data_IF_357722686555
#
_entry.id   IF_357722686555
#
_cell.length_a   1.000
_cell.length_b   1.000
_cell.length_c   1.000
_cell.angle_alpha   90.00
_cell.angle_beta   90.00
_cell.angle_gamma   90.00
#
_symmetry.space_group_name_H-M   'P 1'
#
loop_
_entity.id
_entity.type
_entity.pdbx_description
1 polymer ?
#
# COMPACT_ATOMS: atom_id res chain seq x y z
N UNK A 1 54.56 -54.83 5.78
CA UNK A 1 55.99 -55.51 6.08
C UNK A 1 55.37 -56.72 6.95
N UNK A 2 55.24 -58.12 6.70
CA UNK A 2 54.95 -58.73 7.00
C UNK A 2 55.59 -59.56 8.44
N UNK A 3 54.91 -59.76 9.56
CA UNK A 3 55.48 -60.64 10.86
C UNK A 3 56.72 -61.99 10.49
N UNK A 4 56.76 -62.00 9.27
CA UNK A 4 58.15 -63.43 8.82
C UNK A 4 59.24 -62.48 8.67
N UNK A 5 58.40 -61.52 8.01
CA UNK A 5 59.75 -60.44 6.99
C UNK A 5 60.64 -59.81 7.92
N UNK A 6 59.80 -59.50 9.17
CA UNK A 6 60.49 -58.48 10.65
C UNK A 6 61.47 -59.42 11.76
N UNK A 7 60.63 -61.21 11.68
CA UNK A 7 61.10 -61.94 12.30
C UNK A 7 62.91 -62.53 11.84
N UNK A 8 62.65 -62.78 10.45
CA UNK A 8 64.24 -63.06 10.00
C UNK A 8 65.00 -62.01 9.56
N UNK A 9 64.94 -60.39 9.75
CA UNK A 9 65.82 -59.63 10.10
C UNK A 9 66.39 -59.42 11.44
N UNK A 10 65.27 -59.53 12.00
CA UNK A 10 66.00 -59.83 13.70
C UNK A 10 66.74 -61.40 14.10
N UNK A 11 66.95 -61.81 13.32
CA UNK A 11 68.06 -63.06 13.73
C UNK A 11 69.34 -62.59 13.96
N UNK A 12 69.34 -63.65 14.76
CA UNK A 12 71.05 -63.25 15.55
C UNK A 12 71.94 -63.75 14.05
N UNK A 13 71.92 -64.72 13.31
CA UNK A 13 72.94 -64.90 11.93
C UNK A 13 73.23 -63.48 11.61
N UNK A 14 72.99 -62.77 11.28
CA UNK A 14 73.44 -61.48 10.47
C UNK A 14 74.78 -61.07 11.47
N UNK A 15 74.13 -60.53 12.72
CA UNK A 15 75.51 -59.83 13.44
C UNK A 15 76.21 -61.07 13.35
N UNK A 16 76.32 -62.34 14.09
CA UNK A 16 77.15 -63.19 13.75
C UNK A 16 78.20 -63.29 12.86
N UNK A 17 77.53 -63.07 11.70
CA UNK A 17 78.31 -63.85 10.62
C UNK A 17 79.25 -62.33 10.01
N UNK A 18 78.65 -60.70 10.48
CA UNK A 18 78.95 -59.48 10.47
C UNK A 18 80.54 -59.53 11.17
N UNK A 19 80.36 -60.14 12.31
CA UNK A 19 81.38 -59.81 13.39
C UNK A 19 82.10 -60.83 13.25
N UNK A 20 82.59 -61.91 12.95
CA UNK A 20 83.90 -62.89 12.55
C UNK A 20 84.03 -62.76 11.27
N UNK A 21 83.29 -62.33 10.11
CA UNK A 21 84.01 -61.60 9.07
C UNK A 21 84.77 -60.45 9.21
N UNK A 22 84.62 -59.41 10.17
CA UNK A 22 84.77 -58.67 10.21
C UNK A 22 86.82 -59.02 11.42
N UNK A 23 86.61 -59.94 12.24
CA UNK A 23 87.54 -60.32 12.91
C UNK A 23 88.66 -61.22 12.15
N UNK A 24 87.96 -61.75 11.02
CA UNK A 24 88.75 -62.69 9.54
C UNK A 24 89.55 -61.11 8.90
N UNK A 25 89.02 -60.43 9.15
CA UNK A 25 89.41 -59.08 8.03
C UNK A 25 90.63 -58.49 8.80
N UNK A 26 90.78 -58.55 9.88
CA UNK A 26 91.74 -57.60 10.40
C UNK A 26 92.99 -58.18 9.82
N UNK A 27 93.81 -57.31 9.53
CA UNK A 27 95.32 -57.03 8.82
C UNK A 27 95.96 -56.92 10.18
N UNK A 28 97.21 -57.44 9.52
CA UNK A 28 98.35 -58.40 10.50
C UNK A 28 100.02 -58.27 9.28
N UNK A 29 100.81 -57.43 10.04
CA UNK A 29 102.02 -57.13 8.83
C UNK A 29 102.86 -58.21 9.26
N UNK A 30 102.80 -59.33 9.67
CA UNK A 30 103.87 -60.51 10.35
C UNK A 30 103.58 -61.28 9.53
N UNK A 31 102.08 -61.89 8.50
CA UNK A 31 101.56 -62.99 8.65
C UNK A 31 102.85 -63.67 6.94
N UNK A 32 103.36 -65.10 7.08
CA UNK A 32 103.82 -65.45 5.87
C UNK A 32 102.78 -65.76 4.63
N UNK A 33 103.02 -66.17 3.65
CA UNK A 33 101.79 -66.85 2.79
C UNK A 33 100.92 -67.68 2.99
N UNK A 34 101.25 -68.76 3.67
CA UNK A 34 100.11 -69.33 4.10
C UNK A 34 99.36 -69.16 5.22
N UNK A 35 99.66 -68.27 6.05
CA UNK A 35 98.95 -67.40 6.74
C UNK A 35 97.97 -66.71 6.19
N UNK A 36 98.16 -66.17 4.88
CA UNK A 36 97.49 -65.26 4.18
C UNK A 36 96.28 -66.18 3.07
N UNK A 37 97.02 -67.17 2.95
CA UNK A 37 96.07 -68.33 2.17
C UNK A 37 95.03 -69.05 3.28
N UNK A 38 95.08 -68.97 4.69
CA UNK A 38 93.90 -69.44 4.90
C UNK A 38 93.09 -67.95 5.90
N UNK A 39 93.53 -67.23 5.62
CA UNK A 39 92.69 -65.83 6.28
C UNK A 39 91.76 -65.64 4.29
N UNK A 40 92.60 -65.52 3.56
CA UNK A 40 91.83 -65.54 2.30
C UNK A 40 90.92 -66.20 2.25
N UNK A 41 91.10 -67.89 2.19
CA UNK A 41 89.91 -68.63 2.30
C UNK A 41 89.07 -68.34 3.38
N UNK A 42 88.93 -68.19 4.46
CA UNK A 42 87.94 -68.04 5.58
C UNK A 42 87.35 -66.86 5.09
N UNK A 43 87.88 -65.49 5.06
CA UNK A 43 87.09 -64.43 4.26
C UNK A 43 86.10 -65.00 3.24
N UNK A 44 86.43 -65.44 2.68
CA UNK A 44 85.27 -66.27 0.95
C UNK A 44 84.51 -66.65 1.37
N UNK A 45 84.57 -67.32 2.70
CA UNK A 45 83.57 -68.33 2.72
C UNK A 45 82.21 -67.25 3.79
N UNK A 46 83.10 -66.61 4.41
CA UNK A 46 82.07 -65.83 5.69
C UNK A 46 81.32 -64.38 4.54
N UNK A 47 82.20 -64.24 3.44
CA UNK A 47 81.07 -63.22 2.29
C UNK A 47 80.12 -64.34 1.72
N UNK A 48 80.91 -65.08 1.24
CA UNK A 48 79.73 -65.68 0.75
C UNK A 48 78.17 -66.17 1.17
N UNK A 49 78.34 -66.45 2.41
CA UNK A 49 77.40 -66.65 3.47
C UNK A 49 76.68 -65.36 3.77
N UNK A 50 77.38 -64.35 3.77
CA UNK A 50 76.76 -62.94 3.91
C UNK A 50 75.96 -62.91 2.70
N UNK A 51 76.29 -62.81 1.48
CA UNK A 51 76.15 -63.15 0.40
C UNK A 51 74.33 -64.13 0.41
N UNK A 52 74.47 -65.47 0.73
CA UNK A 52 73.19 -66.07 0.76
C UNK A 52 72.60 -65.57 1.52
N UNK A 53 72.58 -64.94 3.04
CA UNK A 53 71.99 -64.73 3.75
C UNK A 53 71.14 -63.64 3.19
N UNK A 54 71.97 -62.76 2.33
CA UNK A 54 71.17 -61.20 1.58
C UNK A 54 70.47 -62.16 0.44
N UNK A 55 70.46 -63.26 -0.49
CA UNK A 55 69.56 -63.90 -1.10
C UNK A 55 68.11 -64.48 -0.76
N UNK A 56 68.08 -64.64 0.46
CA UNK A 56 67.08 -65.70 1.24
C UNK A 56 65.52 -64.86 1.40
N UNK A 57 64.68 -65.60 0.65
CA UNK A 57 63.41 -64.92 0.81
C UNK A 57 62.67 -64.85 2.34
N UNK A 58 62.59 -63.77 2.88
CA UNK A 58 62.41 -63.48 4.37
C UNK A 58 61.28 -64.35 4.95
N UNK A 59 60.02 -64.50 4.09
CA UNK A 59 58.94 -65.17 4.31
C UNK A 59 59.20 -66.67 3.85
N UNK A 60 60.16 -67.17 3.78
CA UNK A 60 60.10 -68.85 3.37
C UNK A 60 61.53 -68.97 3.85
N UNK A 61 61.96 -67.99 4.91
CA UNK A 61 63.16 -68.27 5.42
C UNK A 61 63.54 -69.30 6.49
N UNK A 62 64.38 -70.94 6.11
CA UNK A 62 64.53 -71.67 6.48
C UNK A 62 65.00 -71.48 8.49
N UNK A 63 64.42 -70.93 9.36
CA UNK A 63 64.70 -70.34 10.75
C UNK A 63 65.47 -71.50 11.49
N UNK A 64 65.54 -72.82 11.12
CA UNK A 64 65.89 -74.02 12.12
C UNK A 64 67.46 -74.30 11.42
N UNK A 65 67.80 -73.86 10.08
CA UNK A 65 68.80 -73.66 9.19
C UNK A 65 69.73 -72.54 9.77
N UNK A 66 69.12 -71.59 9.56
CA UNK A 66 70.08 -70.31 10.37
C UNK A 66 70.39 -70.08 11.34
N UNK A 67 70.04 -70.86 12.46
CA UNK A 67 70.21 -70.93 13.64
C UNK A 67 70.97 -72.36 13.89
N UNK A 68 71.08 -73.33 13.03
CA UNK A 68 72.51 -74.79 12.84
C UNK A 68 73.33 -73.15 12.09
N UNK A 69 73.42 -73.20 10.99
CA UNK A 69 74.88 -72.09 10.83
C UNK A 69 75.29 -71.01 11.73
N UNK A 70 74.05 -70.47 12.40
CA UNK A 70 74.75 -69.33 14.00
C UNK A 70 75.60 -70.28 14.89
N UNK A 71 75.20 -71.42 14.71
CA UNK A 71 75.79 -72.00 15.96
C UNK A 71 77.15 -72.67 15.60
N UNK A 72 77.16 -73.16 14.49
CA UNK A 72 78.55 -73.14 13.80
C UNK A 72 79.02 -72.07 13.71
N UNK A 73 78.73 -70.75 13.66
CA UNK A 73 80.12 -69.90 13.92
C UNK A 73 80.29 -69.47 15.22
N UNK A 74 79.45 -69.38 15.87
CA UNK A 74 79.53 -69.25 17.44
C UNK A 74 80.31 -70.56 18.25
N UNK A 75 80.48 -71.43 17.69
CA UNK A 75 81.20 -72.20 18.28
C UNK A 75 82.72 -72.24 18.78
N UNK A 76 83.24 -72.41 19.57
CA UNK A 76 84.68 -72.25 20.21
C UNK A 76 85.81 -72.85 19.03
N UNK A 77 85.73 -73.60 18.49
CA UNK A 77 86.31 -73.90 17.10
C UNK A 77 86.82 -72.50 16.21
N UNK A 78 85.36 -71.66 16.49
CA UNK A 78 85.29 -70.71 15.11
C UNK A 78 85.26 -69.42 15.96
N UNK A 79 84.23 -68.96 16.72
CA UNK A 79 84.05 -67.71 17.72
C UNK A 79 85.20 -67.20 18.54
N UNK A 80 86.00 -68.25 19.17
CA UNK A 80 86.99 -67.76 20.01
C UNK A 80 88.42 -68.11 19.18
N UNK A 81 88.33 -68.77 18.35
CA UNK A 81 89.71 -68.93 16.91
C UNK A 81 89.62 -67.54 16.72
N UNK A 82 88.39 -66.87 16.21
CA UNK A 82 88.64 -65.78 15.02
C UNK A 82 88.90 -64.09 16.43
N UNK A 83 88.01 -64.38 17.45
CA UNK A 83 88.51 -63.39 18.43
C UNK A 83 89.88 -63.19 18.97
N UNK A 84 90.36 -64.61 19.17
CA UNK A 84 91.72 -64.84 19.62
C UNK A 84 92.90 -64.18 18.28
N UNK A 85 92.30 -64.46 17.01
CA UNK A 85 93.19 -64.14 15.89
C UNK A 85 93.38 -62.69 15.60
N UNK A 86 91.84 -62.24 16.18
CA UNK A 86 91.92 -60.32 15.80
C UNK A 86 92.87 -59.86 17.17
N UNK A 87 93.14 -60.61 18.20
CA UNK A 87 94.15 -60.08 19.01
C UNK A 87 95.66 -60.53 18.86
N UNK A 88 95.42 -61.59 18.48
CA UNK A 88 96.89 -61.97 18.42
C UNK A 88 97.25 -62.98 17.37
N UNK A 89 97.79 -62.34 15.82
CA UNK A 89 97.66 -63.47 14.88
C UNK A 89 98.80 -64.56 14.83
N UNK A 90 97.64 -65.92 14.99
CA UNK A 90 98.61 -67.04 15.14
C UNK A 90 97.82 -68.19 13.65
N UNK A 91 98.60 -68.85 12.99
CA UNK A 91 98.68 -69.65 12.00
C UNK A 91 97.23 -70.47 12.30
N UNK A 92 97.42 -71.42 13.81
CA UNK A 92 96.93 -72.48 14.33
C UNK A 92 95.27 -71.89 14.30
N UNK A 93 95.20 -70.87 14.88
CA UNK A 93 93.80 -70.22 15.06
C UNK A 93 93.10 -70.19 13.74
N UNK A 94 93.17 -69.80 12.70
CA UNK A 94 92.91 -69.77 11.22
C UNK A 94 92.49 -71.06 10.78
N UNK A 95 93.96 -72.22 11.01
CA UNK A 95 93.39 -73.26 10.06
C UNK A 95 92.44 -74.08 10.90
N UNK A 96 92.19 -74.24 12.30
CA UNK A 96 91.79 -74.61 13.38
C UNK A 96 89.82 -74.24 12.53
N UNK A 97 89.33 -72.69 12.77
CA UNK A 97 88.60 -72.30 12.00
C UNK A 97 87.76 -72.71 10.94
N UNK A 98 88.97 -72.59 9.96
CA UNK A 98 88.73 -72.86 8.57
C UNK A 98 88.44 -74.49 8.60
N UNK A 99 89.23 -75.42 9.13
CA UNK A 99 88.74 -77.27 9.48
C UNK A 99 86.94 -77.26 9.95
N UNK A 100 86.96 -76.47 10.50
CA UNK A 100 85.48 -76.47 11.47
C UNK A 100 84.51 -76.39 10.52
N UNK A 101 84.72 -75.01 9.54
CA UNK A 101 83.58 -74.64 9.14
C UNK A 101 83.96 -75.33 7.59
N UNK A 102 84.72 -76.17 7.34
CA UNK A 102 84.88 -77.44 5.97
C UNK A 102 84.41 -78.43 6.61
N UNK A 103 84.12 -79.02 7.78
CA UNK A 103 83.63 -80.51 8.53
C UNK A 103 82.36 -80.08 8.14
N UNK A 104 81.48 -78.69 8.48
CA UNK A 104 80.16 -78.35 8.08
C UNK A 104 79.94 -77.93 6.89
N UNK A 105 80.49 -77.94 5.71
CA UNK A 105 80.38 -76.92 4.33
C UNK A 105 78.92 -77.67 3.95
N UNK A 106 78.41 -78.68 4.11
CA UNK A 106 77.29 -79.22 3.34
C UNK A 106 75.91 -78.04 4.52
N UNK A 107 75.85 -77.79 5.19
CA UNK A 107 75.12 -77.41 6.24
C UNK A 107 75.20 -75.65 5.52
N UNK A 108 76.07 -75.29 5.04
CA UNK A 108 76.17 -74.01 4.29
C UNK A 108 75.70 -74.09 3.01
N UNK A 109 75.87 -74.97 2.28
CA UNK A 109 75.66 -75.39 0.76
C UNK A 109 73.77 -75.70 0.50
N UNK A 110 73.49 -76.21 1.45
CA UNK A 110 71.94 -75.99 1.93
C UNK A 110 71.54 -74.81 1.90
N UNK A 111 72.12 -73.80 3.18
CA UNK A 111 71.53 -72.67 2.80
C UNK A 111 71.75 -71.99 1.74
N UNK A 112 72.79 -72.31 1.06
CA UNK A 112 73.01 -71.39 -0.23
C UNK A 112 72.25 -71.82 -1.57
N UNK A 113 72.00 -72.75 -1.41
CA UNK A 113 70.67 -73.54 -2.32
C UNK A 113 69.37 -72.75 -1.99
N UNK A 114 69.04 -72.27 -1.36
CA UNK A 114 67.90 -71.67 -1.26
C UNK A 114 68.13 -70.10 -0.76
N UNK A 115 69.30 -69.60 -1.23
CA UNK A 115 69.18 -68.54 -1.92
C UNK A 115 69.02 -68.24 -3.38
N UNK A 116 68.65 -67.37 -3.82
CA UNK A 116 68.65 -66.48 -5.09
C UNK A 116 69.34 -65.17 -5.26
N UNK A 117 69.84 -64.54 -6.40
CA UNK A 117 70.68 -64.15 -6.86
C UNK A 117 69.79 -62.34 -6.38
N UNK A 118 71.15 -61.84 -6.07
CA UNK A 118 70.26 -60.61 -4.96
C UNK A 118 69.60 -59.57 -5.93
N UNK A 119 69.62 -59.67 -6.99
CA UNK A 119 69.01 -58.51 -7.93
C UNK A 119 67.19 -59.39 -8.28
N UNK A 120 67.22 -60.78 -8.33
CA UNK A 120 65.59 -61.00 -8.27
C UNK A 120 65.08 -60.74 -7.46
N UNK A 121 65.42 -60.80 -5.93
CA UNK A 121 64.86 -60.78 -4.84
C UNK A 121 64.80 -59.19 -4.99
N UNK A 122 65.13 -58.38 -4.87
CA UNK A 122 65.20 -57.15 -4.65
C UNK A 122 63.42 -56.98 -5.76
N UNK A 123 63.43 -57.18 -7.20
CA UNK A 123 61.92 -56.71 -7.82
C UNK A 123 61.05 -57.70 -7.39
N UNK A 124 61.12 -58.90 -7.01
CA UNK A 124 60.06 -59.38 -6.35
C UNK A 124 59.24 -58.98 -4.47
N UNK A 125 60.83 -58.39 -3.98
CA UNK A 125 60.19 -57.53 -2.68
C UNK A 125 59.24 -56.00 -3.12
N UNK A 126 60.01 -55.60 -4.22
CA UNK A 126 58.96 -54.19 -4.89
C UNK A 126 57.88 -54.23 -5.27
N UNK A 127 57.72 -55.64 -6.02
CA UNK A 127 55.90 -56.42 -6.36
C UNK A 127 54.81 -56.58 -4.68
N UNK A 128 56.04 -57.17 -3.87
CA UNK A 128 55.01 -57.59 -3.15
C UNK A 128 54.69 -56.31 -2.38
N UNK A 129 55.65 -55.67 -1.94
CA UNK A 129 55.15 -53.80 -1.59
C UNK A 129 54.11 -53.21 -1.95
N UNK A 130 54.15 -53.33 -3.55
CA UNK A 130 52.97 -52.42 -4.31
C UNK A 130 51.79 -53.07 -4.09
N UNK A 131 51.97 -54.31 -4.36
CA UNK A 131 50.13 -55.11 -3.73
C UNK A 131 50.07 -55.41 -2.39
N UNK A 132 50.72 -54.84 -1.59
CA UNK A 132 50.93 -54.86 -0.05
C UNK A 132 49.97 -53.54 0.19
N UNK A 133 50.17 -52.35 -0.86
CA UNK A 133 49.64 -51.16 -0.64
C UNK A 133 48.54 -50.82 -1.33
N UNK A 134 48.39 -51.65 -2.30
CA UNK A 134 47.15 -51.46 -2.91
C UNK A 134 46.45 -52.28 -2.51
N UNK A 135 46.47 -53.28 -1.69
CA UNK A 135 45.51 -54.07 -0.65
C UNK A 135 45.13 -53.12 0.36
N UNK A 136 45.78 -52.22 1.03
CA UNK A 136 45.93 -51.48 2.41
C UNK A 136 44.74 -49.68 1.47
N UNK A 137 45.33 -49.33 0.19
CA UNK A 137 44.52 -48.68 -0.14
C UNK A 137 42.91 -49.12 -0.75
N UNK A 138 42.68 -50.30 -0.65
CA UNK A 138 41.54 -50.54 -1.60
C UNK A 138 40.71 -50.64 0.11
N UNK A 139 41.16 -51.44 1.00
CA UNK A 139 40.54 -51.15 2.35
C UNK A 139 40.35 -50.52 2.93
N UNK A 140 41.14 -49.31 2.85
CA UNK A 140 40.99 -47.86 3.01
C UNK A 140 39.67 -47.69 2.62
N UNK A 141 39.62 -47.19 1.12
CA UNK A 141 38.24 -46.97 0.61
C UNK A 141 37.27 -47.64 0.45
N UNK A 142 37.21 -49.13 0.84
CA UNK A 142 36.31 -49.55 1.09
C UNK A 142 35.40 -49.09 2.64
N UNK A 143 36.47 -48.84 3.49
CA UNK A 143 35.83 -48.55 4.95
C UNK A 143 35.39 -47.01 4.36
N UNK A 144 36.14 -45.78 3.75
CA UNK A 144 35.46 -44.29 3.59
C UNK A 144 33.80 -44.58 2.97
N UNK A 145 33.55 -45.62 2.03
CA UNK A 145 32.59 -45.73 1.11
C UNK A 145 31.39 -46.31 2.31
N UNK A 146 31.77 -47.63 3.18
CA UNK A 146 30.98 -47.87 4.05
C UNK A 146 30.31 -46.53 5.23
N UNK A 147 31.61 -45.87 5.11
CA UNK A 147 31.13 -45.15 6.50
C UNK A 147 29.96 -43.43 5.17
N UNK A 148 30.58 -43.35 4.18
CA UNK A 148 29.63 -42.64 3.40
C UNK A 148 28.42 -42.86 3.22
N UNK A 149 28.22 -44.66 3.03
CA UNK A 149 27.07 -44.74 3.10
C UNK A 149 25.77 -44.82 4.25
N UNK A 150 26.91 -45.01 5.40
CA UNK A 150 26.08 -45.20 6.55
C UNK A 150 25.86 -43.58 6.70
N UNK A 151 26.72 -42.60 6.67
CA UNK A 151 26.05 -41.26 6.93
C UNK A 151 25.08 -40.38 6.28
N UNK A 152 24.77 -41.12 4.82
CA UNK A 152 24.05 -40.80 3.68
C UNK A 152 22.71 -41.16 4.06
N UNK A 153 22.87 -42.56 4.45
CA UNK A 153 21.75 -42.98 5.24
C UNK A 153 20.65 -42.65 6.26
N UNK A 154 21.83 -42.02 7.16
CA UNK A 154 21.07 -41.52 8.52
C UNK A 154 20.97 -40.15 8.45
N UNK A 155 21.26 -39.41 6.97
CA UNK A 155 20.75 -38.10 6.51
C UNK A 155 19.29 -38.64 6.10
N UNK A 156 19.52 -39.41 4.79
CA UNK A 156 18.09 -39.87 4.14
C UNK A 156 16.52 -39.65 5.26
N UNK A 157 17.29 -40.58 6.24
CA UNK A 157 16.42 -41.45 7.47
C UNK A 157 15.97 -39.86 8.36
N UNK A 158 16.84 -38.94 8.99
CA UNK A 158 16.45 -37.36 8.80
C UNK A 158 15.70 -36.50 7.91
N UNK A 159 15.74 -36.34 6.86
CA UNK A 159 15.18 -36.09 5.65
C UNK A 159 13.78 -36.63 6.05
N UNK A 160 13.68 -37.43 5.59
CA UNK A 160 12.13 -38.44 5.93
C UNK A 160 11.37 -37.93 7.30
N UNK A 161 12.01 -37.88 8.15
CA UNK A 161 11.15 -37.61 9.44
C UNK A 161 10.90 -36.51 9.27
N UNK A 162 11.71 -35.34 9.01
CA UNK A 162 11.02 -34.20 8.76
C UNK A 162 10.35 -33.31 7.67
N UNK A 163 10.19 -34.28 6.78
CA UNK A 163 9.21 -33.97 5.70
C UNK A 163 7.91 -34.62 6.06
N UNK A 164 7.70 -35.73 7.01
CA UNK A 164 6.47 -36.29 7.72
C UNK A 164 6.28 -35.26 8.83
N UNK A 165 7.02 -34.39 9.68
CA UNK A 165 6.86 -33.70 10.67
C UNK A 165 6.18 -32.06 9.74
N UNK A 166 6.45 -32.12 8.48
CA UNK A 166 5.97 -30.53 7.75
C UNK A 166 4.78 -30.70 7.20
N UNK A 167 4.72 -32.09 6.77
CA UNK A 167 3.32 -32.56 6.28
C UNK A 167 2.48 -32.56 7.46
N UNK A 168 2.85 -33.41 8.32
CA UNK A 168 1.71 -33.03 9.57
C UNK A 168 1.28 -31.87 10.35
N UNK A 169 2.25 -30.84 9.83
CA UNK A 169 1.95 -29.40 10.39
C UNK A 169 1.33 -29.03 9.66
N UNK A 170 1.27 -29.01 8.08
CA UNK A 170 0.58 -28.59 6.86
C UNK A 170 -1.02 -28.90 7.35
N UNK A 171 -0.92 -30.26 7.14
CA UNK A 171 -2.52 -31.06 7.59
C UNK A 171 -2.95 -30.54 8.54
N UNK A 172 -2.30 -30.37 9.90
CA UNK A 172 -3.04 -29.22 11.05
C UNK A 172 -3.54 -27.73 10.66
N UNK A 173 -2.79 -27.45 9.90
CA UNK A 173 -2.97 -25.92 9.21
C UNK A 173 -4.09 -25.72 8.80
N UNK A 174 -4.17 -26.28 7.59
CA UNK A 174 -5.28 -26.67 6.95
C UNK A 174 -6.71 -26.61 7.62
N UNK A 175 -6.56 -27.74 8.58
CA UNK A 175 -7.53 -27.72 9.91
C UNK A 175 -8.19 -26.22 10.53
N UNK A 176 -6.88 -25.66 10.70
CA UNK A 176 -7.06 -24.63 11.37
C UNK A 176 -7.48 -23.75 10.76
N UNK A 177 -7.35 -23.30 9.67
CA UNK A 177 -7.97 -22.66 8.50
C UNK A 177 -9.36 -22.99 8.25
N UNK A 178 -9.46 -24.00 7.86
CA UNK A 178 -10.80 -24.70 8.15
C UNK A 178 -11.73 -23.93 9.18
N UNK A 179 -11.51 -24.37 10.06
CA UNK A 179 -12.34 -23.77 11.61
C UNK A 179 -12.24 -22.51 11.90
N UNK A 180 -11.02 -21.42 11.34
CA UNK A 180 -10.95 -20.32 11.90
C UNK A 180 -12.31 -19.33 10.41
N UNK A 181 -12.18 -20.01 9.11
CA UNK A 181 -13.34 -19.58 8.36
C UNK A 181 -14.08 -19.89 8.80
N UNK A 182 -14.85 -21.19 9.05
CA UNK A 182 -16.11 -21.26 9.23
C UNK A 182 -16.62 -20.53 10.40
N UNK A 183 -15.72 -20.27 11.87
CA UNK A 183 -15.77 -19.18 12.77
C UNK A 183 -15.90 -18.06 12.16
N UNK A 184 -15.68 -17.36 11.60
CA UNK A 184 -15.50 -15.60 11.00
C UNK A 184 -16.60 -16.19 10.03
N UNK A 185 -17.12 -17.09 9.48
CA UNK A 185 -18.47 -17.27 8.47
C UNK A 185 -19.44 -17.05 9.53
N UNK A 186 -19.57 -17.65 10.19
CA UNK A 186 -20.44 -17.31 11.55
C UNK A 186 -20.83 -16.16 12.23
N UNK A 187 -19.46 -15.59 12.27
CA UNK A 187 -19.80 -14.43 13.42
C UNK A 187 -20.00 -13.34 12.52
N UNK A 188 -19.21 -13.67 11.29
CA UNK A 188 -19.65 -12.27 10.02
C UNK A 188 -21.87 -12.53 9.89
N UNK A 189 -22.22 -13.64 9.67
CA UNK A 189 -23.86 -13.93 9.59
C UNK A 189 -24.27 -13.77 10.41
N UNK A 190 -24.15 -14.35 11.93
CA UNK A 190 -24.77 -13.74 12.62
C UNK A 190 -24.85 -12.05 13.22
N UNK A 191 -23.81 -11.06 13.00
CA UNK A 191 -23.62 -9.82 13.35
C UNK A 191 -24.55 -9.36 12.22
N UNK A 192 -24.22 -10.04 11.13
CA UNK A 192 -25.27 -9.16 9.75
C UNK A 192 -26.44 -9.19 10.06
N UNK A 193 -26.79 -10.17 10.85
CA UNK A 193 -28.60 -10.89 10.58
C UNK A 193 -29.06 -10.08 11.98
N UNK A 194 -27.99 -9.94 13.08
CA UNK A 194 -28.19 -9.48 14.13
C UNK A 194 -28.08 -7.31 14.28
N UNK A 195 -27.79 -7.24 13.22
CA UNK A 195 -27.72 -5.80 12.73
C UNK A 195 -28.78 -5.54 11.64
N UNK A 196 -29.24 -6.16 10.94
CA UNK A 196 -30.26 -5.90 10.20
C UNK A 196 -31.58 -6.03 11.05
N UNK A 197 -31.75 -6.41 11.98
CA UNK A 197 -32.83 -7.01 12.91
C UNK A 197 -33.04 -5.60 14.33
N UNK A 198 -31.68 -5.35 14.38
CA UNK A 198 -31.58 -3.71 15.14
C UNK A 198 -32.07 -2.87 14.48
N UNK A 199 -31.54 -2.77 13.11
CA UNK A 199 -31.87 -1.78 12.54
C UNK A 199 -33.74 -1.30 11.77
N UNK A 200 -33.97 -2.65 11.63
CA UNK A 200 -35.46 -2.98 11.63
C UNK A 200 -36.53 -2.63 12.69
N UNK A 201 -35.90 -3.16 13.65
CA UNK A 201 -36.55 -2.74 14.96
C UNK A 201 -36.81 -1.33 15.07
N UNK A 202 -35.47 -0.65 14.87
CA UNK A 202 -35.44 1.00 15.32
C UNK A 202 -36.20 1.49 14.25
N UNK A 203 -36.66 1.34 12.67
CA UNK A 203 -37.48 1.94 11.80
C UNK A 203 -38.53 1.56 12.24
N UNK A 204 -39.06 0.51 12.85
CA UNK A 204 -40.16 0.42 13.76
C UNK A 204 -40.76 0.90 14.48
N UNK A 205 -39.84 1.01 15.51
CA UNK A 205 -39.71 2.21 16.47
C UNK A 205 -40.11 3.27 16.60
N UNK A 206 -39.08 3.86 15.19
CA UNK A 206 -39.29 5.07 14.59
C UNK A 206 -40.66 5.80 14.00
N UNK A 207 -41.18 4.50 13.20
CA UNK A 207 -42.15 4.42 12.75
C UNK A 207 -43.16 4.53 13.98
N UNK A 208 -43.96 4.07 14.60
CA UNK A 208 -44.43 4.29 15.56
C UNK A 208 -44.74 6.05 16.86
N UNK A 209 -43.15 6.13 16.73
CA UNK A 209 -43.15 7.43 17.81
C UNK A 209 -43.71 8.41 16.78
N UNK A 210 -43.48 7.76 15.04
CA UNK A 210 -44.11 9.15 14.70
C UNK A 210 -45.27 9.23 13.84
N UNK A 211 -46.07 8.18 13.97
CA UNK A 211 -47.41 8.32 14.09
C UNK A 211 -47.89 8.76 15.37
N UNK A 212 -47.09 8.63 16.44
CA UNK A 212 -48.34 8.86 18.08
C UNK A 212 -47.59 10.82 17.85
N UNK A 213 -46.87 11.05 17.50
CA UNK A 213 -46.87 11.97 17.65
C UNK A 213 -47.56 13.11 16.35
N UNK A 214 -47.40 12.09 14.89
CA UNK A 214 -49.15 13.16 13.88
C UNK A 214 -50.48 12.98 14.73
N UNK A 215 -50.85 11.87 15.48
CA UNK A 215 -51.91 11.76 16.13
C UNK A 215 -51.60 12.71 17.30
N UNK A 216 -50.99 13.44 18.24
CA UNK A 216 -50.87 13.97 19.17
C UNK A 216 -51.13 15.40 18.47
N UNK A 217 -50.41 15.66 17.89
CA UNK A 217 -50.70 16.90 16.76
C UNK A 217 -51.65 17.17 16.50
N UNK A 218 -52.50 16.40 15.08
CA UNK A 218 -54.15 16.71 15.00
C UNK A 218 -55.25 16.40 15.94
N UNK A 219 -54.81 15.91 17.20
CA UNK A 219 -55.54 16.55 18.44
C UNK A 219 -55.48 18.09 19.00
N UNK A 220 -53.94 17.94 19.03
CA UNK A 220 -53.87 19.55 19.60
C UNK A 220 -54.77 20.67 18.43
N UNK A 221 -54.33 20.58 17.45
CA UNK A 221 -54.50 21.15 16.09
C UNK A 221 -56.43 21.14 16.24
N UNK A 222 -56.85 19.73 16.21
CA UNK A 222 -58.81 20.16 16.39
C UNK A 222 -58.77 20.69 17.62
N UNK A 223 -58.19 20.86 18.64
CA UNK A 223 -58.39 21.19 20.08
C UNK A 223 -58.64 22.94 19.61
N UNK A 224 -57.45 22.94 19.27
CA UNK A 224 -57.22 24.55 19.66
C UNK A 224 -57.97 24.91 18.01
N UNK A 225 -58.36 24.42 16.82
CA UNK A 225 -59.12 24.92 16.32
C UNK A 225 -60.47 24.83 16.87
N UNK A 226 -61.17 24.05 17.57
CA UNK A 226 -62.34 24.02 18.02
C UNK A 226 -62.54 25.60 19.33
N UNK A 227 -61.52 25.45 19.92
CA UNK A 227 -61.14 26.47 20.61
C UNK A 227 -61.28 28.30 20.11
N UNK A 228 -60.78 28.08 19.07
CA UNK A 228 -60.31 29.59 18.06
C UNK A 228 -61.92 29.47 17.46
N UNK A 229 -62.40 28.54 16.89
CA UNK A 229 -63.91 28.80 16.37
C UNK A 229 -64.75 29.24 17.40
N UNK A 230 -64.86 28.49 18.66
CA UNK A 230 -65.94 28.93 19.83
C UNK A 230 -65.75 30.00 20.11
N UNK A 231 -64.34 30.84 20.11
CA UNK A 231 -63.55 32.36 20.91
C UNK A 231 -64.32 33.11 19.83
N UNK A 232 -64.22 33.03 18.16
CA UNK A 232 -64.51 33.95 17.10
C UNK A 232 -66.24 33.80 17.13
N UNK A 233 -66.26 32.95 17.14
CA UNK A 233 -68.15 32.93 17.23
C UNK A 233 -68.84 33.67 18.34
N UNK A 234 -68.16 33.56 19.51
CA UNK A 234 -68.45 33.88 20.96
C UNK A 234 -68.27 35.75 20.77
N UNK A 235 -67.16 35.99 19.94
CA UNK A 235 -66.80 37.69 19.97
C UNK A 235 -68.16 37.99 18.67
N UNK A 236 -68.04 37.36 17.48
CA UNK A 236 -68.77 37.58 16.61
C UNK A 236 -70.01 37.78 16.74
N UNK A 237 -70.71 37.08 17.92
CA UNK A 237 -71.95 37.37 18.58
C UNK A 237 -71.76 38.40 19.62
N UNK A 238 -70.92 38.78 20.32
CA UNK A 238 -71.29 39.63 21.30
C UNK A 238 -71.34 41.13 20.17
N UNK A 239 -70.35 41.46 19.11
CA UNK A 239 -70.24 42.13 18.17
C UNK A 239 -71.47 42.56 17.44
N UNK A 240 -71.88 41.47 17.04
CA UNK A 240 -73.20 41.75 16.29
C UNK A 240 -74.46 42.32 17.07
N UNK A 241 -74.35 41.57 18.29
CA UNK A 241 -75.48 42.01 19.70
C UNK A 241 -75.21 43.46 19.39
N UNK A 242 -73.91 43.73 19.95
CA UNK A 242 -73.68 45.35 20.25
C UNK A 242 -73.57 46.29 19.09
N UNK A 243 -73.32 45.68 18.07
CA UNK A 243 -73.56 46.23 16.56
C UNK A 243 -75.28 46.53 16.25
N UNK A 244 -75.99 45.53 16.54
CA UNK A 244 -77.67 45.63 16.82
C UNK A 244 -77.90 46.87 18.14
N UNK A 245 -77.65 47.04 19.29
CA UNK A 245 -77.61 47.86 19.78
C UNK A 245 -77.21 49.50 19.54
N UNK A 246 -75.96 49.40 18.99
CA UNK A 246 -75.57 50.94 18.35
C UNK A 246 -76.09 51.09 16.86
N UNK A 247 -76.87 50.34 16.46
CA UNK A 247 -77.16 50.13 15.29
C UNK A 247 -78.82 50.75 15.40
N UNK A 248 -79.36 50.00 16.52
CA UNK A 248 -80.53 50.67 16.99
C UNK A 248 -80.07 52.55 17.47
N UNK A 249 -79.48 52.60 18.20
CA UNK A 249 -79.56 53.90 18.89
C UNK A 249 -78.44 55.10 18.04
N UNK A 250 -77.98 54.59 17.06
CA UNK A 250 -77.74 55.39 15.93
C UNK A 250 -79.00 55.64 15.00
N UNK A 251 -79.64 54.89 14.70
CA UNK A 251 -80.75 54.68 14.18
C UNK A 251 -81.93 56.18 14.67
N UNK A 252 -81.66 55.79 16.29
CA UNK A 252 -82.51 56.92 16.89
C UNK A 252 -82.18 58.48 16.63
N UNK A 253 -80.30 58.12 16.72
CA UNK A 253 -80.07 59.48 16.78
C UNK A 253 -79.67 60.21 15.11
N UNK A 254 -79.80 59.18 14.20
CA UNK A 254 -80.06 60.22 12.89
C UNK A 254 -81.14 60.18 12.77
N UNK A 255 -82.70 59.68 13.31
CA UNK A 255 -83.80 60.11 12.75
C UNK A 255 -83.62 61.23 13.52
N UNK A 256 -83.20 61.34 15.16
CA UNK A 256 -82.85 63.15 15.65
C UNK A 256 -82.80 63.83 14.80
N UNK A 257 -81.07 63.56 14.46
CA UNK A 257 -80.53 64.29 13.66
C UNK A 257 -80.93 64.63 11.72
N UNK A 258 -81.80 63.77 11.12
CA UNK A 258 -82.55 63.95 10.54
C UNK A 258 -83.75 64.74 10.30
N UNK A 259 -84.21 65.22 11.43
CA UNK A 259 -84.95 66.14 12.26
C UNK A 259 -84.48 67.66 12.05
N UNK A 260 -82.99 67.63 12.31
CA UNK A 260 -82.05 68.21 12.55
C UNK A 260 -81.39 68.58 10.84
N UNK A 261 -81.41 67.74 9.97
CA UNK A 261 -80.58 67.80 8.93
C UNK A 261 -82.05 68.34 8.25
N UNK A 262 -83.02 68.34 8.17
CA UNK A 262 -84.23 68.74 7.64
C UNK A 262 -84.18 70.24 7.92
N UNK A 263 -83.97 70.93 9.34
CA UNK A 263 -83.48 72.31 9.80
C UNK A 263 -82.22 72.53 8.82
N UNK A 264 -81.52 71.91 8.76
CA UNK A 264 -79.79 72.56 8.20
C UNK A 264 -79.90 71.95 6.62
N UNK A 265 -80.51 71.27 5.82
CA UNK A 265 -80.25 71.20 4.43
C UNK A 265 -81.30 72.35 3.70
N UNK A 266 -80.94 73.58 4.10
CA UNK A 266 -80.95 74.73 4.20
C UNK A 266 -79.74 75.39 3.57
N UNK A 267 -78.91 74.74 4.01
CA UNK A 267 -77.15 75.19 4.24
C UNK A 267 -75.95 73.84 3.96
N UNK A 268 -75.96 74.20 2.52
CA UNK A 268 -74.28 73.81 2.03
C UNK A 268 -74.40 72.25 1.54
N UNK A 269 -74.49 72.34 0.37
CA UNK A 269 -73.38 70.88 -0.15
C UNK A 269 -72.57 71.45 -1.02
N UNK A 270 -70.99 71.61 -0.91
CA UNK A 270 -70.28 72.17 -1.75
C UNK A 270 -68.41 71.91 -1.69
N UNK A 271 -68.07 70.39 -1.45
CA UNK A 271 -66.92 70.32 -1.12
C UNK A 271 -66.40 68.14 -1.07
N UNK A 272 -66.17 68.37 -2.54
CA UNK A 272 -66.24 67.29 -2.71
C UNK A 272 -65.17 66.84 -4.30
N UNK A 273 -64.54 67.24 -4.79
CA UNK A 273 -64.11 67.06 -6.17
C UNK A 273 -62.57 67.10 -6.37
N UNK A 274 -62.11 67.48 -4.95
CA UNK A 274 -60.18 67.78 -4.66
C UNK A 274 -59.65 66.68 -4.18
N UNK A 275 -60.21 65.82 -3.38
CA UNK A 275 -59.70 64.64 -2.83
C UNK A 275 -59.39 63.32 -3.64
N UNK A 276 -59.69 62.94 -5.12
CA UNK A 276 -59.62 61.81 -5.77
C UNK A 276 -57.68 61.86 -6.62
N UNK A 277 -57.42 63.02 -6.83
CA UNK A 277 -56.26 62.74 -7.49
C UNK A 277 -55.02 62.47 -6.82
N UNK A 278 -55.36 62.99 -5.28
CA UNK A 278 -54.25 63.24 -4.10
C UNK A 278 -53.90 61.46 -3.92
N UNK A 279 -55.16 60.85 -4.04
CA UNK A 279 -54.75 59.18 -3.70
C UNK A 279 -54.49 58.33 -4.65
N UNK A 280 -54.42 58.77 -5.94
CA UNK A 280 -54.20 58.21 -7.25
C UNK A 280 -52.32 58.25 -7.50
N UNK A 281 -51.69 59.53 -6.68
CA UNK A 281 -50.68 60.40 -6.99
C UNK A 281 -49.46 59.25 -6.14
N UNK A 282 -50.76 59.26 -4.71
CA UNK A 282 -49.62 58.34 -3.69
C UNK A 282 -49.47 56.79 -4.08
N UNK A 283 -50.42 56.66 -5.22
CA UNK A 283 -50.23 54.99 -5.21
C UNK A 283 -49.68 54.41 -6.03
N UNK A 284 -49.32 55.16 -7.24
CA UNK A 284 -48.36 55.63 -8.11
C UNK A 284 -46.95 55.44 -7.71
N UNK A 285 -46.82 56.49 -6.51
CA UNK A 285 -45.69 56.58 -5.78
C UNK A 285 -45.08 54.91 -5.20
N UNK A 286 -46.06 54.39 -4.85
CA UNK A 286 -45.21 52.95 -4.14
C UNK A 286 -45.18 52.23 -4.69
N UNK A 287 -46.27 52.40 -6.25
CA UNK A 287 -46.03 51.12 -7.07
C UNK A 287 -44.30 51.06 -8.28
N UNK A 288 -44.11 52.36 -7.93
CA UNK A 288 -42.51 53.01 -8.50
C UNK A 288 -41.47 52.42 -7.75
N UNK A 289 -41.71 52.54 -6.15
CA UNK A 289 -40.67 52.35 -5.32
C UNK A 289 -40.67 50.74 -5.14
N UNK A 290 -42.02 49.44 -5.43
CA UNK A 290 -41.63 48.32 -5.40
C UNK A 290 -41.28 48.10 -6.92
N UNK A 291 -41.20 48.72 -7.59
CA UNK A 291 -40.50 47.95 -8.92
C UNK A 291 -39.15 48.51 -8.89
N UNK A 292 -38.34 49.17 -7.71
CA UNK A 292 -37.24 49.94 -7.79
C UNK A 292 -36.42 48.68 -6.82
N UNK A 293 -37.42 48.08 -5.61
CA UNK A 293 -36.56 47.42 -4.82
C UNK A 293 -36.06 46.03 -5.74
N UNK A 294 -37.66 45.31 -6.42
CA UNK A 294 -37.39 44.50 -7.62
C UNK A 294 -36.56 44.32 -7.92
N UNK A 295 -36.04 45.49 -8.81
CA UNK A 295 -34.81 45.53 -9.61
C UNK A 295 -33.13 45.37 -9.26
N UNK A 296 -33.82 45.74 -7.57
CA UNK A 296 -32.35 45.95 -6.85
C UNK A 296 -32.32 44.66 -6.54
N UNK A 297 -32.95 44.24 -6.13
CA UNK A 297 -33.17 42.34 -5.35
C UNK A 297 -32.54 41.63 -6.59
N UNK A 298 -32.89 41.39 -8.09
CA UNK A 298 -32.81 40.49 -9.19
C UNK A 298 -30.97 40.99 -9.08
N UNK A 299 -30.66 42.30 -9.37
CA UNK A 299 -29.16 42.70 -9.34
C UNK A 299 -28.01 42.31 -8.48
N UNK A 300 -28.18 41.92 -7.18
CA UNK A 300 -27.78 41.37 -6.27
C UNK A 300 -28.15 40.09 -6.10
N UNK A 301 -28.97 39.00 -6.58
CA UNK A 301 -29.02 38.09 -6.94
C UNK A 301 -28.11 37.39 -8.03
N UNK A 302 -28.05 38.13 -9.23
CA UNK A 302 -27.09 38.01 -10.03
C UNK A 302 -25.25 37.69 -9.33
N UNK A 303 -25.15 39.02 -8.69
CA UNK A 303 -23.87 39.37 -8.45
C UNK A 303 -23.90 38.05 -7.17
N UNK A 304 -24.45 37.61 -6.42
CA UNK A 304 -24.25 36.55 -5.53
C UNK A 304 -24.44 35.09 -6.43
N UNK A 305 -24.89 34.88 -7.13
CA UNK A 305 -24.51 33.90 -8.35
C UNK A 305 -23.53 33.70 -8.65
N UNK A 306 -22.84 35.10 -9.13
CA UNK A 306 -21.17 34.77 -10.00
C UNK A 306 -20.29 34.73 -8.93
N UNK A 307 -20.42 34.73 -7.48
CA UNK A 307 -19.65 34.68 -6.30
C UNK A 307 -19.70 33.41 -6.22
N UNK A 308 -20.89 33.10 -5.85
CA UNK A 308 -20.99 31.62 -5.75
C UNK A 308 -20.13 30.33 -6.21
N UNK A 309 -20.74 30.72 -7.80
CA UNK A 309 -19.85 29.97 -8.70
C UNK A 309 -18.38 29.76 -8.83
N UNK A 310 -17.68 31.52 -8.77
CA UNK A 310 -16.83 31.57 -8.22
C UNK A 310 -15.67 31.18 -7.24
N UNK A 311 -16.46 30.74 -5.98
CA UNK A 311 -15.70 29.93 -4.87
C UNK A 311 -15.97 28.77 -4.96
N UNK A 312 -17.03 28.07 -5.43
CA UNK A 312 -17.14 26.55 -5.55
C UNK A 312 -15.88 26.06 -6.91
N UNK A 313 -16.18 26.50 -7.94
CA UNK A 313 -15.13 26.74 -8.63
C UNK A 313 -15.83 25.66 -9.92
N UNK A 314 -15.58 25.88 -11.35
CA UNK A 314 -16.40 25.22 -12.43
C UNK A 314 -15.48 23.88 -12.14
N UNK A 315 -16.51 22.83 -11.92
CA UNK A 315 -16.04 21.25 -12.14
C UNK A 315 -15.06 20.86 -12.87
N UNK A 316 -14.02 20.46 -12.43
CA UNK A 316 -12.83 19.68 -13.09
C UNK A 316 -13.51 18.44 -14.25
N UNK A 317 -13.09 18.60 -15.51
CA UNK A 317 -13.59 17.69 -16.53
C UNK A 317 -12.25 16.88 -16.39
N UNK A 318 -12.65 14.96 -16.44
CA UNK A 318 -12.05 13.83 -16.76
C UNK A 318 -10.63 14.36 -17.55
N UNK A 319 -10.34 15.44 -18.18
CA UNK A 319 -9.29 15.06 -19.00
C UNK A 319 -8.40 16.48 -18.66
N UNK A 320 -8.62 17.25 -17.46
CA UNK A 320 -7.98 18.42 -17.25
C UNK A 320 -8.13 19.56 -18.19
N UNK A 321 -9.08 19.80 -18.78
CA UNK A 321 -9.64 20.83 -19.54
C UNK A 321 -10.74 21.21 -19.29
N UNK A 322 -10.67 22.67 -19.16
CA UNK A 322 -11.85 23.37 -18.10
C UNK A 322 -13.68 23.12 -19.25
N UNK A 323 -14.17 22.83 -18.17
CA UNK A 323 -15.99 22.47 -18.47
C UNK A 323 -16.82 23.69 -19.03
N UNK A 324 -16.60 23.44 -20.22
CA UNK A 324 -17.15 24.70 -21.17
C UNK A 324 -18.86 24.67 -20.98
N UNK A 325 -19.71 23.84 -20.59
CA UNK A 325 -21.20 23.79 -20.23
C UNK A 325 -21.43 24.07 -19.08
N UNK A 326 -20.31 24.17 -17.69
CA UNK A 326 -20.91 24.83 -16.97
C UNK A 326 -20.71 26.41 -16.60
N UNK A 327 -19.95 26.98 -17.91
CA UNK A 327 -19.40 28.22 -17.76
C UNK A 327 -20.77 28.92 -18.67
N UNK A 328 -21.07 28.07 -19.96
CA UNK A 328 -22.54 28.42 -20.44
C UNK A 328 -23.72 28.59 -19.83
N UNK A 329 -24.01 27.38 -18.74
CA UNK A 329 -25.19 27.39 -18.06
C UNK A 329 -25.19 28.78 -16.79
N UNK A 330 -23.59 29.25 -16.38
CA UNK A 330 -23.66 29.77 -15.19
C UNK A 330 -24.15 31.89 -15.92
N UNK A 331 -23.29 31.84 -17.38
CA UNK A 331 -23.84 32.84 -17.90
C UNK A 331 -25.00 33.14 -18.54
N UNK A 332 -25.58 31.57 -18.70
CA UNK A 332 -27.21 32.25 -19.26
C UNK A 332 -28.21 32.64 -18.50
N UNK A 333 -27.90 31.71 -16.95
CA UNK A 333 -28.44 32.19 -15.77
C UNK A 333 -28.61 33.89 -15.50
N UNK A 334 -27.02 34.03 -15.34
CA UNK A 334 -26.72 35.60 -15.25
C UNK A 334 -27.41 36.78 -16.32
N UNK A 335 -27.78 35.84 -17.84
CA UNK A 335 -28.09 36.60 -18.45
C UNK A 335 -29.60 37.26 -18.17
N UNK A 336 -30.80 36.00 -17.95
CA UNK A 336 -32.11 36.12 -17.56
C UNK A 336 -32.41 36.96 -16.44
N UNK A 337 -30.88 36.89 -15.03
CA UNK A 337 -31.33 38.24 -14.10
C UNK A 337 -31.22 39.51 -14.61
N UNK A 338 -30.17 40.01 -15.54
CA UNK A 338 -30.06 41.18 -15.85
C UNK A 338 -30.99 41.33 -16.69
N UNK A 339 -31.65 40.72 -17.40
CA UNK A 339 -32.71 41.37 -18.13
C UNK A 339 -33.79 41.90 -17.20
N UNK A 340 -34.36 40.86 -16.55
CA UNK A 340 -35.25 40.81 -15.78
C UNK A 340 -35.09 42.19 -14.48
N UNK A 341 -33.68 42.51 -13.85
CA UNK A 341 -33.59 43.76 -13.62
C UNK A 341 -33.88 44.74 -14.56
N UNK A 342 -33.30 45.05 -15.81
CA UNK A 342 -33.35 45.92 -16.33
C UNK A 342 -35.20 45.93 -16.81
N UNK A 343 -35.70 45.21 -16.82
CA UNK A 343 -37.22 45.42 -17.32
C UNK A 343 -37.86 46.17 -15.94
N UNK A 344 -37.65 45.60 -14.85
CA UNK A 344 -38.21 46.42 -13.74
C UNK A 344 -37.81 47.58 -13.50
N UNK A 345 -36.32 47.65 -13.62
CA UNK A 345 -35.94 49.14 -13.62
C UNK A 345 -36.66 50.06 -14.33
N UNK A 346 -37.19 49.98 -15.77
CA UNK A 346 -38.04 50.63 -16.27
C UNK A 346 -39.52 50.65 -15.98
N UNK A 347 -39.76 49.37 -15.87
CA UNK A 347 -41.50 49.54 -15.61
C UNK A 347 -41.59 50.83 -13.75
N UNK A 348 -40.08 50.87 -12.91
CA UNK A 348 -40.48 51.81 -11.84
C UNK A 348 -40.28 53.49 -12.46
N UNK A 349 -39.38 53.46 -13.16
CA UNK A 349 -39.82 54.81 -14.01
C UNK A 349 -40.98 54.95 -14.87
N UNK A 350 -41.78 54.61 -15.46
CA UNK A 350 -42.78 54.35 -15.70
C UNK A 350 -44.25 55.35 -15.06
N UNK A 351 -44.11 54.43 -13.23
CA UNK A 351 -45.01 54.77 -12.62
C UNK A 351 -44.38 56.07 -11.94
N UNK A 352 -43.02 56.54 -11.92
CA UNK A 352 -42.72 57.85 -11.42
C UNK A 352 -43.28 58.92 -12.37
N UNK A 353 -43.14 58.49 -13.51
CA UNK A 353 -43.53 59.85 -14.83
C UNK A 353 -44.56 59.65 -14.62
N UNK A 354 -45.63 58.57 -14.46
CA UNK A 354 -47.26 59.04 -14.27
C UNK A 354 -47.89 59.36 -12.42
N UNK A 355 -46.72 59.37 -11.54
CA UNK A 355 -47.06 60.16 -10.42
C UNK A 355 -46.85 61.43 -10.37
N UNK A 356 -45.75 61.67 -11.34
CA UNK A 356 -45.39 62.92 -11.37
C UNK A 356 -46.64 64.20 -11.88
N UNK A 357 -47.21 63.29 -12.91
CA UNK A 357 -48.33 64.27 -14.13
C UNK A 357 -49.97 64.19 -12.53
N UNK A 358 -49.96 63.04 -12.04
CA UNK A 358 -51.02 63.35 -11.11
C UNK A 358 -50.93 64.43 -10.41
N UNK A 359 -49.58 64.32 -9.47
CA UNK A 359 -48.81 65.25 -8.30
C UNK A 359 -49.05 66.76 -9.22
N UNK A 360 -48.71 67.14 -10.45
CA UNK A 360 -48.72 68.34 -11.35
C UNK A 360 -50.27 68.68 -11.29
N UNK A 361 -50.93 67.42 -11.58
CA UNK A 361 -52.52 67.95 -12.00
C UNK A 361 -53.29 67.86 -10.41
N UNK A 362 -53.07 67.36 -9.41
CA UNK A 362 -53.46 67.96 -8.03
C UNK A 362 -53.04 69.28 -7.78
N UNK A 363 -51.98 69.86 -7.88
CA UNK A 363 -51.18 71.22 -8.20
C UNK A 363 -52.33 72.10 -8.35
N UNK A 364 -52.27 72.06 -9.71
CA UNK A 364 -52.52 72.51 -10.47
C UNK A 364 -54.28 73.08 -10.13
N UNK A 365 -55.20 72.18 -10.23
CA UNK A 365 -56.69 71.89 -9.55
C UNK A 365 -56.67 72.24 -8.30
N UNK A 366 -55.99 72.29 -7.38
CA UNK A 366 -56.07 72.89 -6.06
C UNK A 366 -55.54 74.21 -6.03
N UNK A 367 -54.59 74.58 -6.64
CA UNK A 367 -54.04 76.27 -6.75
C UNK A 367 -55.03 77.19 -7.47
N UNK A 368 -55.74 76.74 -8.49
CA UNK A 368 -56.27 77.48 -9.38
C UNK A 368 -57.73 78.15 -8.75
N UNK A 369 -58.00 77.11 -7.89
CA UNK A 369 -59.45 78.22 -7.20
C UNK A 369 -58.80 79.58 -6.08
N UNK A 370 -57.62 79.41 -5.59
CA UNK A 370 -57.11 80.84 -5.01
C UNK A 370 -57.07 81.54 -6.00
N UNK A 371 -55.87 81.23 -6.93
CA UNK A 371 -55.17 82.05 -8.32
C UNK A 371 -56.33 83.37 -8.71
N UNK A 372 -57.71 82.64 -9.47
CA UNK A 372 -58.71 83.26 -10.27
C UNK A 372 -59.62 83.85 -8.95
N UNK A 373 -59.34 83.94 -7.63
CA UNK A 373 -60.81 84.35 -7.10
C UNK A 373 -60.81 86.00 -6.91
N UNK A 374 -59.73 86.44 -7.24
CA UNK A 374 -59.90 88.11 -7.21
C UNK A 374 -59.66 88.56 -8.88
N UNK A 375 -60.35 88.03 -9.67
CA UNK A 375 -60.91 87.90 -10.68
C UNK A 375 -62.18 88.16 -11.03
N UNK A 376 -62.58 89.11 -12.01
CA UNK A 376 -64.12 89.63 -12.65
C UNK A 376 -64.61 87.81 -12.41
N UNK A 377 -66.09 88.00 -12.23
CA UNK A 377 -66.51 86.29 -12.68
C UNK A 377 -66.90 86.03 -14.01
N UNK A 378 -66.60 86.43 -15.14
CA UNK A 378 -67.10 86.47 -16.23
C UNK A 378 -65.69 85.91 -16.84
N UNK A 379 -64.28 86.37 -16.39
CA UNK A 379 -63.23 86.35 -16.60
C UNK A 379 -63.03 84.90 -15.82
N UNK A 380 -63.35 84.70 -14.81
CA UNK A 380 -63.09 83.37 -13.71
C UNK A 380 -63.71 81.82 -14.84
N UNK A 381 -65.06 82.18 -15.72
CA UNK A 381 -65.83 81.39 -16.11
C UNK A 381 -65.09 80.99 -17.47
N UNK A 382 -64.35 81.88 -17.95
CA UNK A 382 -63.55 82.20 -19.32
C UNK A 382 -62.02 81.01 -18.80
N UNK A 383 -61.56 81.39 -17.65
CA UNK A 383 -60.31 80.64 -17.43
C UNK A 383 -60.51 79.37 -17.16
N UNK A 384 -61.65 79.06 -16.33
CA UNK A 384 -62.68 77.30 -16.61
C UNK A 384 -62.52 76.72 -17.13
N UNK A 385 -63.30 77.16 -17.95
CA UNK A 385 -63.63 77.03 -19.70
C UNK A 385 -62.63 76.46 -20.42
N UNK A 386 -61.23 77.54 -20.47
CA UNK A 386 -60.08 76.76 -21.28
C UNK A 386 -59.55 76.20 -20.52
N UNK A 387 -59.09 76.22 -19.09
CA UNK A 387 -58.61 74.85 -18.71
C UNK A 387 -59.20 73.50 -18.63
N UNK A 388 -60.78 73.71 -18.73
CA UNK A 388 -61.44 72.63 -19.17
C UNK A 388 -61.34 71.68 -20.38
N UNK A 389 -61.21 72.56 -21.31
CA UNK A 389 -60.64 72.41 -22.41
C UNK A 389 -59.62 71.77 -22.93
N UNK A 390 -58.26 72.24 -22.41
CA UNK A 390 -57.28 72.10 -22.09
C UNK A 390 -56.88 70.59 -21.68
N UNK A 391 -57.56 70.69 -20.44
CA UNK A 391 -57.05 69.44 -19.42
C UNK A 391 -58.37 68.11 -20.10
N UNK A 392 -59.00 68.36 -20.77
CA UNK A 392 -59.82 67.27 -21.57
C UNK A 392 -59.60 67.17 -22.91
N UNK A 393 -59.51 68.23 -23.81
CA UNK A 393 -58.83 67.84 -24.78
C UNK A 393 -57.85 67.95 -25.85
N UNK A 394 -56.54 68.00 -24.99
CA UNK A 394 -55.43 67.60 -25.25
C UNK A 394 -55.87 65.32 -25.64
N UNK A 395 -56.61 65.67 -26.94
CA UNK A 395 -55.75 64.38 -26.92
C UNK A 395 -54.39 63.60 -27.01
N UNK A 396 -54.16 62.41 -26.16
CA UNK A 396 -53.36 61.60 -26.34
C UNK A 396 -52.85 61.82 -27.23
N UNK A 397 -52.13 62.58 -28.01
CA UNK A 397 -50.82 62.19 -28.81
C UNK A 397 -49.81 61.72 -28.65
N UNK A 398 -50.38 59.79 -29.24
CA UNK A 398 -49.00 59.59 -29.48
C UNK A 398 -47.97 59.33 -28.18
N UNK A 399 -48.54 58.49 -27.04
CA UNK A 399 -47.87 58.25 -26.19
C UNK A 399 -46.72 57.00 -27.16
N UNK A 400 -45.35 56.93 -27.54
CA UNK A 400 -44.90 56.07 -28.27
C UNK A 400 -44.50 55.25 -27.07
N UNK A 401 -45.37 54.57 -26.27
CA UNK A 401 -45.65 53.33 -25.99
C UNK A 401 -45.38 51.71 -27.17
N UNK A 402 -44.25 52.07 -27.84
CA UNK A 402 -43.70 50.96 -28.62
C UNK A 402 -42.95 50.48 -27.63
N UNK A 403 -43.59 49.39 -27.05
CA UNK A 403 -43.08 48.32 -26.59
C UNK A 403 -42.35 47.35 -28.18
N UNK A 404 -41.65 48.59 -28.70
CA UNK A 404 -40.36 47.63 -29.17
C UNK A 404 -39.35 46.99 -28.31
N UNK A 405 -39.18 45.72 -27.75
CA UNK A 405 -37.68 45.54 -27.63
C UNK A 405 -36.89 46.42 -28.48
N UNK A 406 -36.35 47.29 -27.49
CA UNK A 406 -35.38 48.58 -28.05
C UNK A 406 -33.79 46.89 -28.28
N UNK A 407 -34.40 46.31 -29.79
CA UNK A 407 -33.31 45.06 -30.31
C UNK A 407 -31.85 45.71 -29.82
N UNK A 408 -31.40 46.75 -30.45
CA UNK A 408 -30.28 47.72 -29.99
C UNK A 408 -29.79 47.30 -28.44
N UNK A 409 -30.44 47.44 -27.26
CA UNK A 409 -30.04 47.47 -25.95
C UNK A 409 -29.97 46.12 -25.38
N UNK A 410 -30.96 45.28 -25.86
CA UNK A 410 -30.48 44.33 -25.64
C UNK A 410 -29.74 42.80 -26.22
N UNK A 411 -29.69 43.40 -27.50
CA UNK A 411 -28.81 43.21 -29.13
C UNK A 411 -27.44 43.83 -28.30
N UNK A 412 -27.03 44.88 -28.24
CA UNK A 412 -25.77 45.22 -27.76
C UNK A 412 -25.23 44.49 -26.38
N UNK A 413 -26.31 44.29 -25.55
CA UNK A 413 -25.99 43.41 -23.78
C UNK A 413 -25.31 42.36 -24.58
N UNK A 414 -25.80 41.44 -24.91
CA UNK A 414 -26.14 39.77 -25.76
C UNK A 414 -24.75 40.28 -26.75
N UNK A 415 -24.61 40.73 -27.59
CA UNK A 415 -23.34 41.14 -28.85
C UNK A 415 -21.89 41.10 -27.64
N UNK A 416 -22.24 42.46 -26.71
CA UNK A 416 -20.95 42.58 -25.54
C UNK A 416 -20.92 40.98 -25.47
N UNK A 417 -21.48 40.69 -24.64
CA UNK A 417 -21.67 39.27 -23.83
C UNK A 417 -21.01 38.10 -24.82
N UNK A 418 -21.42 37.80 -26.23
CA UNK A 418 -21.02 37.19 -27.21
C UNK A 418 -19.55 37.67 -27.89
N UNK A 419 -19.39 38.66 -27.69
CA UNK A 419 -17.74 39.52 -27.92
C UNK A 419 -17.12 38.89 -27.00
N UNK A 420 -16.97 39.02 -25.60
CA UNK A 420 -16.83 38.89 -24.31
C UNK A 420 -16.60 37.02 -24.71
N UNK A 421 -17.07 36.31 -24.91
CA UNK A 421 -16.88 35.42 -24.84
C UNK A 421 -16.63 34.45 -26.18
N UNK A 422 -16.42 34.64 -27.53
CA UNK A 422 -15.64 34.59 -28.27
C UNK A 422 -14.21 35.41 -28.77
N UNK A 423 -13.66 36.60 -27.56
CA UNK A 423 -12.62 37.02 -27.32
C UNK A 423 -11.93 36.22 -26.49
N UNK A 424 -12.62 35.65 -25.16
CA UNK A 424 -12.16 34.27 -24.49
C UNK A 424 -11.64 32.59 -25.82
N UNK A 425 -12.69 32.46 -26.01
CA UNK A 425 -12.74 31.56 -27.05
C UNK A 425 -10.99 31.81 -28.20
N UNK A 426 -11.27 32.40 -28.68
CA UNK A 426 -10.13 32.97 -29.29
C UNK A 426 -8.56 33.50 -28.96
N UNK A 427 -8.17 33.44 -27.55
CA UNK A 427 -7.68 33.62 -27.36
C UNK A 427 -6.33 32.43 -26.75
N UNK A 428 -7.61 31.44 -26.36
CA UNK A 428 -7.02 30.22 -26.23
C UNK A 428 -6.70 29.41 -27.25
N UNK A 429 -7.61 29.02 -28.12
CA UNK A 429 -7.15 28.25 -29.15
C UNK A 429 -5.99 29.32 -30.07
N UNK A 430 -5.09 29.81 -29.77
CA UNK A 430 -3.84 30.72 -30.30
C UNK A 430 -2.92 30.21 -29.51
N UNK A 431 -2.90 29.56 -28.74
CA UNK A 431 -1.25 29.62 -27.50
C UNK A 431 -1.38 27.80 -27.89
#
# INVERSE_FOLDING_TARGET
MSRWSTDYEAHAIHTTVSQTLEWAKTEHSDGDADFQNERRRLVKVLENLQSILGGIDPEFAPNSVLEQVNQILRHQHVWQQLEAHSSNPAIQQLQTANNHITQQAHIIYNLAAMSRSTESAQVIRNSENAFESFAEGIETKRTEVVDEINNRAAELSALEVTALAVQQQLASFETSLDEKLLAWQTETTNTQTEQLKQFTDSQIEKKKQYEDLVTALKERANTATTELTTKYTDRMQAFEDAFSEKGKATLEDVDAKHKSVLKIHNLVARDSVTGGYKRNADDEQKAANTWRLISMATLVAAVAWLLLKYRVGFEESYTGILNWPDIMTAGSITAILLVASGYASRQSKLHRHNESKMRWFELETAALGPFIADLPVEQQQEIKRELIRRMFGQQHGKADGKLIADDATVKTLVETLADVAKTAVNKISGS
#
